data_IF_854660184302
#
_entry.id   IF_854660184302
#
_cell.length_a   1.000
_cell.length_b   1.000
_cell.length_c   1.000
_cell.angle_alpha   90.00
_cell.angle_beta   90.00
_cell.angle_gamma   90.00
#
_symmetry.space_group_name_H-M   'P 1'
#
loop_
_entity.id
_entity.type
_entity.pdbx_description
1 polymer ?
#
# COMPACT_ATOMS: atom_id res chain seq x y z
N UNK A 1 19.55 -0.92 -6.41
CA UNK A 1 19.67 -2.02 -5.92
C UNK A 1 17.80 -2.23 -5.60
N UNK A 2 17.15 -1.16 -4.88
CA UNK A 2 15.81 -1.95 -4.59
C UNK A 2 14.34 -0.66 -5.17
N UNK A 3 15.04 -0.22 -6.34
CA UNK A 3 14.36 0.96 -6.70
C UNK A 3 13.07 0.16 -7.49
N UNK A 4 13.48 -1.10 -8.04
CA UNK A 4 12.14 -1.89 -8.43
C UNK A 4 11.37 -2.50 -7.30
N UNK A 5 11.62 -2.03 -6.15
CA UNK A 5 10.62 -2.85 -4.94
C UNK A 5 10.22 -1.14 -4.46
N UNK A 6 10.78 -0.18 -4.65
CA UNK A 6 11.06 1.58 -3.71
C UNK A 6 11.86 1.31 -2.86
N UNK A 7 12.44 2.58 -3.62
CA UNK A 7 13.86 3.11 -2.07
C UNK A 7 13.48 3.01 -1.22
N UNK A 8 12.56 3.54 -0.52
CA UNK A 8 11.65 4.10 0.62
C UNK A 8 11.58 2.44 1.35
N UNK A 9 11.38 1.24 0.90
CA UNK A 9 11.34 -0.06 1.46
C UNK A 9 12.65 -0.55 1.79
N UNK A 10 13.96 0.02 1.67
CA UNK A 10 15.21 -0.65 1.30
C UNK A 10 15.79 -0.81 2.85
N UNK A 11 15.34 0.08 3.86
CA UNK A 11 15.47 -0.13 5.03
C UNK A 11 14.85 -1.45 5.96
N UNK A 12 13.96 -1.52 5.03
CA UNK A 12 13.18 -2.86 5.50
C UNK A 12 13.24 -4.18 5.23
N UNK A 13 14.18 -4.10 3.57
CA UNK A 13 14.87 -5.33 3.28
C UNK A 13 15.60 -5.50 3.94
N UNK A 14 16.85 -4.26 4.44
CA UNK A 14 18.16 -4.85 4.87
C UNK A 14 17.90 -5.13 6.32
N UNK A 15 16.71 -5.02 7.16
CA UNK A 15 16.60 -5.14 8.44
C UNK A 15 15.86 -6.65 8.30
N UNK A 16 15.49 -6.80 7.71
CA UNK A 16 14.79 -8.32 7.06
C UNK A 16 15.69 -9.33 6.90
N UNK A 17 17.02 -8.83 6.18
CA UNK A 17 18.02 -9.77 6.08
C UNK A 17 18.84 -10.33 7.16
N UNK A 18 18.52 -12.02 7.56
CA UNK A 18 19.26 -12.74 7.99
C UNK A 18 20.89 -12.58 8.93
N UNK A 19 21.25 -11.60 8.11
CA UNK A 19 22.96 -11.18 7.92
C UNK A 19 22.78 -9.91 8.72
N UNK A 20 21.92 -9.23 8.95
CA UNK A 20 21.81 -7.76 9.90
C UNK A 20 21.10 -8.53 11.24
N UNK A 21 20.70 -10.09 11.47
CA UNK A 21 20.18 -10.01 12.90
C UNK A 21 21.23 -9.54 14.11
N UNK A 22 20.53 -8.91 14.68
CA UNK A 22 20.77 -8.12 15.78
C UNK A 22 20.98 -6.62 15.62
N UNK A 23 20.93 -5.94 14.62
CA UNK A 23 20.93 -4.68 13.94
C UNK A 23 19.50 -4.46 14.45
N UNK A 24 19.84 -3.46 15.50
CA UNK A 24 18.23 -2.00 15.81
C UNK A 24 18.25 -1.00 15.19
N UNK A 25 18.08 -1.47 13.80
CA UNK A 25 17.83 -0.25 12.75
C UNK A 25 16.79 0.88 13.06
N UNK A 26 15.97 0.83 13.52
CA UNK A 26 15.14 1.61 13.79
C UNK A 26 15.50 2.17 14.97
N UNK A 27 16.45 1.77 16.51
CA UNK A 27 17.29 2.69 17.02
C UNK A 27 18.02 4.11 16.28
N UNK A 28 18.34 3.76 15.56
CA UNK A 28 19.29 4.81 14.44
C UNK A 28 18.58 5.66 13.88
N UNK A 29 17.23 6.30 14.44
CA UNK A 29 17.07 7.53 13.92
C UNK A 29 16.35 7.69 12.47
N UNK A 30 16.24 6.34 11.40
CA UNK A 30 16.06 6.58 10.15
C UNK A 30 16.80 6.45 9.43
N UNK A 31 18.31 6.85 9.77
CA UNK A 31 19.62 6.65 9.16
C UNK A 31 20.23 4.81 8.63
N UNK A 32 20.20 4.98 7.56
CA UNK A 32 20.78 3.61 6.71
C UNK A 32 22.17 3.08 7.84
N UNK A 33 22.39 2.28 8.33
CA UNK A 33 24.24 2.46 8.84
C UNK A 33 24.73 2.80 7.64
N UNK A 34 25.91 3.14 7.94
CA UNK A 34 27.18 2.84 6.96
C UNK A 34 28.00 1.80 6.67
N UNK A 35 27.53 0.39 7.03
CA UNK A 35 27.85 -0.72 6.12
C UNK A 35 25.95 -1.63 6.82
N UNK A 36 26.30 -2.67 5.84
CA UNK A 36 25.03 -3.13 5.59
C UNK A 36 25.89 -4.64 5.40
N UNK A 37 24.82 -5.55 6.07
CA UNK A 37 25.49 -6.99 5.02
C UNK A 37 24.25 -7.56 4.73
N UNK A 38 24.40 -8.42 3.23
CA UNK A 38 23.32 -8.79 2.31
C UNK A 38 23.51 -10.44 2.24
N UNK A 39 22.38 -11.37 2.12
CA UNK A 39 22.47 -12.60 2.10
C UNK A 39 22.33 -12.74 0.43
N UNK A 40 23.33 -13.58 -0.14
CA UNK A 40 23.17 -13.42 -1.32
C UNK A 40 23.69 -14.81 -1.79
N UNK A 41 22.97 -15.60 -3.10
CA UNK A 41 23.29 -16.72 -4.06
C UNK A 41 24.74 -16.69 -4.25
N UNK A 42 25.40 -17.83 -3.96
CA UNK A 42 26.42 -17.66 -4.89
C UNK A 42 26.81 -17.95 -6.06
N UNK A 43 27.37 -16.97 -6.91
CA UNK A 43 27.46 -17.11 -8.43
C UNK A 43 28.60 -18.32 -9.02
N UNK A 44 29.07 -18.94 -8.10
CA UNK A 44 30.50 -19.50 -7.91
C UNK A 44 30.00 -20.96 -8.79
N UNK A 45 28.99 -21.28 -8.76
CA UNK A 45 28.51 -22.46 -9.95
C UNK A 45 28.45 -22.11 -11.10
N UNK A 46 27.96 -20.82 -11.66
CA UNK A 46 27.76 -20.10 -12.77
C UNK A 46 29.16 -19.90 -13.37
N UNK A 47 29.95 -19.68 -12.79
CA UNK A 47 31.45 -19.00 -13.22
C UNK A 47 32.31 -20.41 -13.64
N UNK A 48 32.42 -21.44 -12.42
CA UNK A 48 33.35 -22.47 -11.95
C UNK A 48 32.55 -24.22 -13.53
N UNK A 49 31.03 -24.31 -13.57
CA UNK A 49 30.56 -24.91 -14.67
C UNK A 49 29.87 -23.90 -16.04
N UNK A 50 29.44 -23.03 -15.76
CA UNK A 50 28.93 -22.16 -17.20
C UNK A 50 29.61 -21.49 -17.87
N UNK A 51 30.67 -21.17 -17.20
CA UNK A 51 31.98 -20.49 -17.60
C UNK A 51 31.22 -18.65 -17.53
N UNK A 52 30.57 -18.23 -16.45
CA UNK A 52 29.61 -17.29 -16.64
C UNK A 52 31.41 -15.62 -16.10
N UNK A 53 31.16 -15.00 -16.75
CA UNK A 53 31.90 -13.80 -16.83
C UNK A 53 31.65 -12.59 -16.39
N UNK A 54 31.91 -11.62 -15.89
CA UNK A 54 31.29 -10.03 -15.93
C UNK A 54 31.42 -9.37 -17.34
N UNK A 55 30.03 -9.35 -17.03
CA UNK A 55 29.35 -8.63 -18.97
C UNK A 55 28.43 -9.87 -19.46
N UNK A 56 28.76 -10.77 -18.94
CA UNK A 56 27.35 -11.49 -18.99
C UNK A 56 26.73 -11.42 -18.63
N UNK A 57 25.13 -11.87 -19.04
CA UNK A 57 23.67 -11.96 -18.28
C UNK A 57 23.26 -13.02 -18.10
N UNK A 58 22.12 -13.02 -17.16
CA UNK A 58 21.57 -14.03 -16.41
C UNK A 58 20.25 -14.27 -16.76
N UNK A 59 20.06 -15.17 -17.64
CA UNK A 59 18.45 -15.90 -17.43
C UNK A 59 18.12 -16.73 -16.87
N UNK A 60 16.85 -15.98 -16.21
CA UNK A 60 16.06 -16.89 -15.43
C UNK A 60 15.11 -17.08 -15.88
N UNK A 61 14.34 -18.68 -15.89
CA UNK A 61 13.66 -19.06 -16.47
C UNK A 61 12.90 -20.18 -15.02
N UNK A 62 11.64 -19.77 -15.23
CA UNK A 62 10.81 -20.81 -13.92
C UNK A 62 10.14 -21.74 -15.23
N UNK A 63 10.82 -22.94 -14.32
CA UNK A 63 10.60 -24.18 -14.45
C UNK A 63 9.69 -25.06 -14.16
N UNK A 64 9.22 -24.63 -12.69
CA UNK A 64 7.86 -25.15 -12.12
C UNK A 64 7.48 -23.71 -11.09
N UNK A 65 6.34 -23.12 -11.06
CA UNK A 65 5.75 -22.00 -10.63
C UNK A 65 5.08 -22.65 -9.25
N UNK A 66 4.62 -23.94 -8.74
CA UNK A 66 4.15 -24.17 -7.52
C UNK A 66 5.15 -24.94 -6.58
N UNK A 67 6.46 -24.73 -7.25
CA UNK A 67 7.24 -25.26 -6.25
C UNK A 67 8.42 -24.36 -6.15
N UNK A 68 8.11 -23.36 -7.05
CA UNK A 68 9.25 -22.28 -6.97
C UNK A 68 10.92 -22.53 -7.65
N UNK A 69 10.50 -23.40 -8.73
CA UNK A 69 12.37 -23.82 -9.28
C UNK A 69 12.45 -23.14 -10.19
N UNK A 70 13.28 -22.28 -10.15
CA UNK A 70 14.04 -21.14 -11.03
C UNK A 70 15.31 -21.94 -11.75
N UNK A 71 15.46 -21.98 -12.86
CA UNK A 71 16.64 -22.44 -13.86
C UNK A 71 17.20 -21.23 -13.88
N UNK A 72 18.87 -21.04 -13.85
CA UNK A 72 19.55 -19.92 -13.87
C UNK A 72 20.83 -20.36 -14.86
N UNK A 73 20.50 -19.48 -16.18
CA UNK A 73 21.76 -19.69 -17.24
C UNK A 73 22.40 -18.66 -17.67
N UNK A 74 23.83 -18.87 -17.57
CA UNK A 74 24.62 -17.62 -18.53
C UNK A 74 24.56 -17.58 -19.61
N UNK A 75 24.20 -16.39 -20.15
CA UNK A 75 24.03 -15.69 -21.22
C UNK A 75 25.08 -14.95 -21.72
N UNK A 76 26.48 -15.55 -22.76
CA UNK A 76 27.68 -15.04 -22.91
C UNK A 76 27.30 -14.02 -23.41
N UNK A 77 28.33 -12.81 -23.29
CA UNK A 77 28.00 -11.66 -24.00
C UNK A 77 28.66 -11.66 -25.43
N UNK A 78 28.83 -11.23 -26.33
CA UNK A 78 29.10 -10.78 -27.84
C UNK A 78 30.85 -10.72 -27.59
N UNK A 79 31.48 -11.35 -28.35
CA UNK A 79 33.03 -11.01 -28.25
C UNK A 79 33.32 -9.78 -28.82
N UNK A 80 32.33 -9.34 -29.85
CA UNK A 80 32.51 -8.08 -30.34
C UNK A 80 31.30 -7.05 -30.20
N UNK A 81 31.68 -5.93 -29.32
CA UNK A 81 30.33 -5.34 -28.18
C UNK A 81 29.74 -4.59 -29.81
N UNK A 82 30.60 -3.92 -30.72
CA UNK A 82 30.32 -3.39 -31.83
C UNK A 82 29.43 -4.23 -32.53
N UNK A 83 29.03 -5.48 -32.80
CA UNK A 83 28.51 -6.35 -33.70
C UNK A 83 26.80 -6.55 -33.12
N UNK A 84 26.06 -5.47 -33.41
CA UNK A 84 24.44 -6.17 -33.73
C UNK A 84 24.04 -7.41 -33.88
N UNK A 85 23.83 -8.43 -33.21
CA UNK A 85 23.46 -9.60 -33.72
C UNK A 85 21.61 -9.66 -33.42
N UNK A 86 21.30 -11.06 -33.66
CA UNK A 86 19.79 -11.05 -34.51
C UNK A 86 19.05 -11.13 -33.14
N UNK A 87 19.65 -11.98 -31.57
CA UNK A 87 18.89 -11.47 -30.15
C UNK A 87 19.17 -10.34 -29.92
N UNK A 88 20.20 -9.17 -30.36
CA UNK A 88 20.29 -7.75 -29.46
C UNK A 88 19.12 -6.92 -30.15
N UNK A 89 18.28 -7.65 -31.50
CA UNK A 89 17.39 -6.94 -32.40
C UNK A 89 16.33 -7.38 -31.50
N UNK A 90 16.01 -8.84 -31.29
CA UNK A 90 14.95 -9.48 -30.46
C UNK A 90 14.65 -8.63 -29.23
N UNK A 91 15.96 -8.41 -28.44
CA UNK A 91 16.09 -7.69 -27.28
C UNK A 91 15.29 -6.21 -26.85
N UNK A 92 15.80 -5.64 -28.27
CA UNK A 92 15.23 -4.37 -28.59
C UNK A 92 13.74 -4.33 -29.07
N UNK A 93 12.85 -5.58 -29.54
CA UNK A 93 12.15 -5.23 -29.75
C UNK A 93 11.14 -5.47 -28.76
N UNK A 94 11.64 -6.48 -27.80
CA UNK A 94 11.34 -6.83 -26.18
C UNK A 94 10.98 -5.56 -25.49
N UNK A 95 12.24 -4.36 -25.44
CA UNK A 95 12.11 -3.67 -24.68
C UNK A 95 10.89 -2.64 -25.13
N UNK A 96 10.55 -2.46 -26.87
CA UNK A 96 9.34 -1.75 -27.32
C UNK A 96 7.88 -2.42 -26.92
N UNK A 97 7.93 -3.73 -26.92
CA UNK A 97 7.15 -4.34 -26.23
C UNK A 97 6.43 -4.20 -24.85
N UNK A 98 8.13 -4.06 -24.16
CA UNK A 98 7.32 -3.77 -22.60
C UNK A 98 6.71 -2.16 -22.26
N UNK A 99 7.36 -1.29 -23.29
CA UNK A 99 7.01 -0.31 -23.22
C UNK A 99 5.44 0.46 -23.61
N UNK A 100 5.39 -0.50 -24.54
CA UNK A 100 3.67 -0.61 -24.52
C UNK A 100 3.03 -0.99 -23.91
N UNK A 101 3.16 -2.35 -23.27
CA UNK A 101 2.75 -2.92 -22.39
C UNK A 101 2.16 -2.19 -21.26
N UNK A 102 3.54 -1.86 -20.37
CA UNK A 102 2.95 -0.67 -19.33
C UNK A 102 2.54 0.04 -19.97
N UNK A 103 2.49 0.87 -20.72
CA UNK A 103 1.47 2.48 -20.93
C UNK A 103 0.20 1.59 -21.34
N UNK A 104 -0.30 0.60 -22.01
CA UNK A 104 -1.46 -0.22 -22.01
C UNK A 104 -1.94 -0.56 -20.34
N UNK A 105 -1.60 -0.59 -19.85
CA UNK A 105 -1.58 -1.57 -18.33
C UNK A 105 -2.07 0.05 -17.25
N UNK A 106 -1.33 1.26 -17.70
CA UNK A 106 -1.42 2.37 -16.88
C UNK A 106 -2.76 3.04 -17.41
N UNK A 107 -3.37 3.01 -18.35
CA UNK A 107 -5.26 3.18 -18.89
C UNK A 107 -5.65 2.62 -18.08
N UNK A 108 -5.45 1.18 -17.78
CA UNK A 108 -6.27 0.43 -17.68
C UNK A 108 -6.31 0.08 -16.36
N UNK A 109 -5.24 -0.19 -15.63
CA UNK A 109 -4.89 -0.58 -13.81
C UNK A 109 -4.69 0.22 -13.40
N UNK A 110 -4.90 1.37 -13.63
CA UNK A 110 -4.04 2.59 -13.20
C UNK A 110 -2.15 2.15 -12.62
N UNK A 111 -1.94 3.32 -11.14
CA UNK A 111 -1.07 2.85 -10.46
C UNK A 111 -0.69 1.76 -9.75
N UNK A 112 -2.13 0.90 -10.00
CA UNK A 112 -1.86 -0.47 -8.72
C UNK A 112 -1.79 -0.25 -7.47
N UNK A 113 -1.29 -1.39 -6.86
CA UNK A 113 -1.23 -1.37 -4.89
C UNK A 113 0.04 -1.78 -5.09
N UNK A 114 1.28 -1.99 -5.71
CA UNK A 114 2.92 -1.83 -6.03
C UNK A 114 3.13 -1.49 -7.32
N UNK A 115 4.93 -1.61 -7.15
CA UNK A 115 5.51 -1.98 -8.19
C UNK A 115 5.41 -3.39 -8.94
N UNK A 116 5.81 -3.89 -8.14
CA UNK A 116 5.82 -5.49 -8.62
C UNK A 116 4.25 -6.19 -8.75
N UNK A 117 3.31 -5.45 -8.22
CA UNK A 117 2.27 -6.33 -8.74
C UNK A 117 1.83 -4.92 -10.05
N UNK A 118 2.22 -3.95 -10.72
CA UNK A 118 2.44 -3.48 -11.80
C UNK A 118 3.17 -4.69 -12.69
N UNK A 119 3.95 -5.03 -12.67
CA UNK A 119 5.07 -5.73 -13.13
C UNK A 119 4.47 -6.84 -13.06
N UNK A 120 3.45 -7.67 -12.02
CA UNK A 120 2.91 -8.94 -12.14
C UNK A 120 1.89 -8.99 -13.36
N UNK A 121 1.14 -7.74 -13.41
CA UNK A 121 -0.14 -7.23 -14.60
C UNK A 121 0.22 -7.31 -15.25
N UNK A 122 1.29 -6.56 -16.04
CA UNK A 122 2.18 -6.58 -17.27
C UNK A 122 2.39 -7.74 -17.64
N UNK A 123 3.19 -8.88 -17.41
CA UNK A 123 4.04 -9.89 -17.60
C UNK A 123 2.92 -10.72 -17.32
N UNK A 124 1.38 -10.85 -16.99
CA UNK A 124 0.98 -12.13 -16.91
C UNK A 124 -0.61 -11.16 -18.36
N UNK A 125 -0.51 -10.45 -17.98
CA UNK A 125 -1.21 -10.34 -19.41
C UNK A 125 -0.50 -10.41 -21.00
N UNK A 126 0.84 -10.06 -20.88
CA UNK A 126 1.34 -10.29 -21.98
C UNK A 126 2.67 -11.19 -22.00
N UNK A 127 2.25 -11.95 -21.34
CA UNK A 127 3.48 -13.45 -21.02
C UNK A 127 3.85 -14.12 -21.87
N UNK A 128 2.90 -14.49 -23.51
CA UNK A 128 3.45 -14.49 -24.67
C UNK A 128 4.50 -13.35 -26.03
N UNK A 129 4.53 -12.45 -25.37
CA UNK A 129 5.19 -11.43 -25.74
C UNK A 129 6.52 -10.76 -24.63
N UNK A 130 6.37 -11.15 -23.64
CA UNK A 130 7.33 -10.78 -22.35
C UNK A 130 8.10 -11.92 -21.69
N UNK A 131 7.64 -13.10 -21.50
CA UNK A 131 8.57 -14.19 -21.41
C UNK A 131 8.90 -15.34 -22.58
N UNK A 132 9.49 -14.18 -23.16
CA UNK A 132 10.61 -14.92 -24.27
C UNK A 132 12.17 -15.33 -23.68
N UNK A 133 12.90 -16.24 -24.38
CA UNK A 133 14.34 -16.07 -24.85
C UNK A 133 14.97 -15.42 -24.75
N UNK A 134 14.66 -14.24 -25.00
CA UNK A 134 15.70 -13.29 -25.54
C UNK A 134 15.27 -11.76 -25.04
N UNK A 135 14.16 -11.95 -23.64
CA UNK A 135 13.90 -10.83 -23.04
C UNK A 135 14.85 -9.97 -22.04
N UNK A 136 14.73 -8.91 -22.17
CA UNK A 136 15.47 -7.63 -21.66
C UNK A 136 15.46 -7.58 -19.93
N UNK A 137 16.37 -6.80 -19.16
CA UNK A 137 15.96 -6.50 -17.93
C UNK A 137 15.12 -5.46 -17.34
N UNK A 138 14.05 -5.27 -17.11
CA UNK A 138 13.46 -4.05 -16.55
C UNK A 138 14.05 -3.08 -15.80
N UNK A 139 15.24 -3.62 -15.26
CA UNK A 139 16.56 -2.53 -14.83
C UNK A 139 17.02 -1.50 -16.13
N UNK A 140 17.48 -2.51 -16.79
CA UNK A 140 17.69 -1.92 -18.31
C UNK A 140 16.79 -1.22 -19.00
N UNK A 141 15.95 -1.92 -18.99
CA UNK A 141 14.76 -0.64 -19.47
C UNK A 141 14.31 0.81 -19.01
N UNK A 142 14.38 0.82 -17.75
CA UNK A 142 14.27 1.99 -17.75
C UNK A 142 15.11 2.75 -16.98
N UNK A 143 16.49 2.42 -17.14
CA UNK A 143 17.33 3.12 -17.66
C UNK A 143 17.95 3.81 -18.85
N UNK A 144 16.87 3.34 -19.94
CA UNK A 144 17.00 4.08 -20.87
C UNK A 144 15.58 4.57 -21.57
N UNK A 145 14.45 4.45 -20.77
CA UNK A 145 12.94 4.69 -21.45
C UNK A 145 13.11 6.11 -20.96
N UNK A 146 12.41 6.72 -21.83
CA UNK A 146 12.37 8.58 -22.29
C UNK A 146 10.47 8.34 -21.32
N UNK A 147 9.72 7.78 -21.67
CA UNK A 147 8.45 7.99 -21.26
C UNK A 147 8.31 7.00 -20.11
N UNK A 148 9.02 6.44 -19.36
CA UNK A 148 8.56 5.34 -18.25
C UNK A 148 9.42 6.19 -17.27
N UNK A 149 9.60 5.97 -15.99
CA UNK A 149 10.32 6.64 -14.78
C UNK A 149 9.47 6.44 -13.45
N UNK A 150 10.66 6.43 -12.48
CA UNK A 150 9.69 6.19 -11.05
C UNK A 150 9.36 7.69 -10.66
N UNK A 151 8.22 7.72 -10.69
CA UNK A 151 7.28 9.23 -10.10
C UNK A 151 6.84 8.78 -9.07
N UNK A 152 6.39 10.26 -8.06
CA UNK A 152 5.91 10.50 -6.35
C UNK A 152 4.45 9.97 -6.81
N UNK A 153 3.93 8.85 -5.62
CA UNK A 153 2.64 8.45 -5.25
C UNK A 153 2.68 8.43 -3.87
N UNK A 154 2.40 9.43 -3.52
CA UNK A 154 2.55 10.10 -1.98
C UNK A 154 3.48 9.40 -1.42
N UNK A 155 3.52 8.53 -0.05
CA UNK A 155 5.07 8.18 0.70
C UNK A 155 5.52 7.51 -0.23
N UNK A 156 5.36 6.78 -1.24
CA UNK A 156 6.07 5.59 -2.36
C UNK A 156 6.40 6.13 -3.71
N UNK A 157 6.87 5.45 -4.34
CA UNK A 157 6.81 5.32 -5.96
C UNK A 157 6.55 4.64 -6.37
N UNK A 158 6.13 4.93 -7.68
CA UNK A 158 5.60 4.31 -8.78
C UNK A 158 6.17 4.48 -10.23
N UNK A 159 5.97 3.32 -11.10
CA UNK A 159 6.34 3.21 -12.73
C UNK A 159 5.05 4.28 -13.31
N UNK A 160 5.59 5.16 -13.81
CA UNK A 160 4.27 6.01 -14.48
C UNK A 160 4.88 7.05 -15.70
N UNK A 161 4.64 7.46 -16.29
CA UNK A 161 4.63 8.46 -17.44
C UNK A 161 5.97 9.75 -17.36
N UNK A 162 6.95 9.37 -17.28
CA UNK A 162 8.33 10.44 -17.16
C UNK A 162 7.48 11.97 -16.69
N UNK A 163 8.14 12.38 -15.91
CA UNK A 163 7.80 13.79 -16.00
C UNK A 163 6.34 13.72 -15.51
N UNK A 164 5.02 13.22 -15.20
CA UNK A 164 3.55 13.58 -14.93
C UNK A 164 3.52 12.84 -13.57
N UNK A 165 2.82 13.46 -12.89
CA UNK A 165 1.99 13.17 -11.34
C UNK A 165 1.24 12.16 -11.88
N UNK A 166 1.23 10.70 -10.69
CA UNK A 166 0.71 9.59 -10.90
C UNK A 166 -0.77 10.00 -10.11
N UNK A 167 -1.42 10.07 -10.96
CA UNK A 167 -3.04 10.20 -10.50
C UNK A 167 -3.70 9.25 -9.45
N UNK A 168 -4.37 9.81 -8.39
CA UNK A 168 -4.95 8.91 -7.11
C UNK A 168 -6.47 8.39 -7.91
N UNK A 169 -7.06 9.20 -9.07
CA UNK A 169 -7.87 8.42 -9.19
C UNK A 169 -8.15 8.53 -10.68
N UNK A 170 -8.50 7.36 -11.27
CA UNK A 170 -8.75 7.30 -13.33
C UNK A 170 -9.74 6.21 -13.42
N UNK A 171 -9.74 6.10 -14.34
CA UNK A 171 -10.73 5.09 -15.25
C UNK A 171 -10.85 3.80 -14.74
N UNK A 172 -9.57 3.59 -13.87
CA UNK A 172 -9.62 2.02 -13.99
C UNK A 172 -10.56 1.92 -12.28
N UNK A 173 -10.94 3.52 -11.21
CA UNK A 173 -11.65 3.20 -10.25
C UNK A 173 -13.41 3.45 -10.58
N UNK A 174 -13.71 3.00 -12.02
CA UNK A 174 -14.69 3.09 -11.86
C UNK A 174 -15.43 1.98 -12.41
N UNK A 175 -16.10 1.45 -11.27
CA UNK A 175 -16.61 0.01 -10.63
C UNK A 175 -18.06 -0.29 -11.70
N UNK A 176 -18.25 -0.85 -12.46
CA UNK A 176 -18.91 -1.12 -13.33
C UNK A 176 -20.36 -1.40 -12.26
N UNK A 177 -21.98 -0.03 -12.69
CA UNK A 177 -22.34 -0.15 -12.17
C UNK A 177 -23.49 -1.30 -12.17
N UNK A 178 -23.37 -2.05 -11.27
CA UNK A 178 -24.15 -3.12 -10.95
C UNK A 178 -25.33 -2.30 -10.49
N UNK A 179 -26.39 -2.89 -11.67
CA UNK A 179 -27.49 -2.37 -11.25
C UNK A 179 -28.35 -3.26 -10.17
N UNK A 180 -28.07 -1.98 -9.22
CA UNK A 180 -28.36 -2.14 -7.69
C UNK A 180 -29.55 -1.97 -7.71
N UNK A 181 -31.06 -2.21 -7.76
CA UNK A 181 -32.45 -2.54 -7.57
C UNK A 181 -32.35 -2.64 -6.02
N UNK A 182 -31.03 -2.33 -5.19
CA UNK A 182 -31.23 -2.43 -3.27
C UNK A 182 -31.06 -1.19 -2.48
N UNK A 183 -32.48 -1.84 -1.87
CA UNK A 183 -32.76 -0.23 -0.98
C UNK A 183 -31.56 0.44 -1.06
N UNK A 184 -31.13 2.03 -0.78
CA UNK A 184 -30.32 2.81 -0.63
C UNK A 184 -30.18 2.54 1.01
N UNK A 185 -30.98 2.30 2.09
CA UNK A 185 -30.86 1.70 3.37
C UNK A 185 -29.58 0.81 3.18
N UNK A 186 -29.89 -0.57 2.52
CA UNK A 186 -28.74 -1.71 2.42
C UNK A 186 -27.60 -0.99 2.60
N UNK A 187 -27.41 -0.05 1.54
CA UNK A 187 -26.15 0.47 0.90
C UNK A 187 -25.61 0.91 2.26
N UNK A 188 -26.29 1.88 3.12
CA UNK A 188 -25.68 2.42 3.89
C UNK A 188 -24.78 1.19 5.12
N UNK A 189 -25.39 0.35 4.94
CA UNK A 189 -24.60 -0.71 6.33
C UNK A 189 -23.82 -1.49 5.84
N UNK A 190 -23.63 -1.81 4.31
CA UNK A 190 -22.72 -1.98 4.23
C UNK A 190 -21.79 -1.17 3.65
N UNK A 191 -21.61 0.25 3.21
CA UNK A 191 -20.61 0.79 3.60
C UNK A 191 -20.17 2.21 4.61
N UNK A 192 -20.69 1.51 5.49
CA UNK A 192 -20.50 1.78 7.05
C UNK A 192 -19.86 0.26 7.87
N UNK A 193 -19.56 -0.57 6.78
CA UNK A 193 -19.19 -2.13 7.41
C UNK A 193 -17.66 -1.55 7.98
N UNK A 194 -17.59 -1.11 8.87
CA UNK A 194 -16.40 -1.17 9.73
C UNK A 194 -16.25 -2.19 10.56
N UNK A 195 -15.11 -2.99 9.94
CA UNK A 195 -14.89 -4.73 10.20
C UNK A 195 -14.59 -4.50 11.59
N UNK A 196 -15.30 -5.83 12.66
CA UNK A 196 -15.52 -6.09 13.36
C UNK A 196 -13.87 -5.83 14.49
N UNK A 197 -12.69 -5.77 13.98
CA UNK A 197 -11.44 -5.80 14.86
C UNK A 197 -11.73 -4.10 15.18
N UNK A 198 -12.05 -3.76 14.12
CA UNK A 198 -11.74 -1.71 14.69
C UNK A 198 -12.81 -1.54 15.55
N UNK A 199 -14.22 -2.39 15.65
CA UNK A 199 -15.18 -1.98 16.46
C UNK A 199 -14.19 -2.68 17.76
N UNK A 200 -14.01 -3.82 17.88
CA UNK A 200 -13.42 -4.39 18.82
C UNK A 200 -12.07 -3.27 19.56
N UNK A 201 -11.24 -2.64 18.61
CA UNK A 201 -10.00 -2.18 19.06
C UNK A 201 -10.64 -0.74 20.33
N UNK A 202 -11.59 -0.40 19.47
CA UNK A 202 -12.66 1.09 20.44
C UNK A 202 -13.03 0.16 21.62
N UNK A 203 -14.03 -0.87 21.87
CA UNK A 203 -14.25 -1.56 23.24
C UNK A 203 -13.16 -2.01 23.61
N UNK A 204 -11.95 -2.42 23.76
CA UNK A 204 -10.41 -2.65 24.48
C UNK A 204 -10.33 -1.18 24.83
N UNK A 205 -10.22 -0.28 23.94
CA UNK A 205 -9.52 0.87 24.24
C UNK A 205 -10.67 1.17 25.29
N UNK A 206 -11.97 1.29 25.48
CA UNK A 206 -12.53 1.32 27.04
C UNK A 206 -12.59 0.46 28.18
N UNK A 207 -12.15 -0.47 27.56
CA UNK A 207 -12.36 -1.60 28.98
C UNK A 207 -10.60 -1.22 29.54
N UNK A 208 -9.64 -1.03 28.96
CA UNK A 208 -8.49 0.13 29.44
C UNK A 208 -8.09 1.02 30.46
N UNK A 209 -9.40 1.30 29.75
CA UNK A 209 -9.50 2.93 31.12
C UNK A 209 -10.76 2.50 32.02
N UNK A 210 -11.02 1.48 32.26
CA UNK A 210 -12.26 0.56 32.55
C UNK A 210 -13.77 1.32 32.60
N UNK A 211 -14.11 1.82 31.21
CA UNK A 211 -15.11 2.67 31.10
C UNK A 211 -16.08 2.04 30.17
N UNK A 212 -17.39 2.23 30.59
CA UNK A 212 -17.96 1.73 29.00
C UNK A 212 -19.00 2.99 28.85
N UNK A 213 -19.03 3.49 27.28
CA UNK A 213 -19.74 4.53 27.19
C UNK A 213 -19.97 3.91 25.28
N UNK A 214 -20.76 3.44 25.30
CA UNK A 214 -21.29 2.83 23.45
C UNK A 214 -21.37 4.21 22.54
N UNK A 215 -21.88 4.73 23.24
CA UNK A 215 -22.29 6.05 22.48
C UNK A 215 -21.25 7.16 22.12
N UNK A 216 -19.96 6.73 22.48
CA UNK A 216 -19.11 7.36 22.59
C UNK A 216 -18.06 6.39 21.23
N UNK A 217 -18.57 5.36 21.09
CA UNK A 217 -17.97 4.16 20.01
C UNK A 217 -18.52 4.39 19.31
N UNK A 218 -20.19 4.72 19.17
CA UNK A 218 -21.18 5.75 17.55
C UNK A 218 -20.63 6.82 17.34
N UNK A 219 -19.75 7.66 17.87
CA UNK A 219 -19.15 8.69 17.65
C UNK A 219 -18.16 8.90 17.08
N UNK A 220 -17.52 8.14 17.40
CA UNK A 220 -16.06 8.07 17.09
C UNK A 220 -16.17 7.14 15.53
N UNK A 221 -16.52 5.90 15.02
CA UNK A 221 -16.86 5.67 14.40
C UNK A 221 -17.60 6.23 12.88
N UNK A 222 -18.89 7.41 13.37
CA UNK A 222 -19.53 7.74 12.28
C UNK A 222 -19.05 9.20 12.63
N UNK A 223 -18.52 10.00 11.50
CA UNK A 223 -18.55 11.52 11.22
C UNK A 223 -19.62 12.09 11.76
N UNK A 224 -19.76 13.20 12.80
CA UNK A 224 -21.00 14.07 13.02
C UNK A 224 -21.90 14.38 12.03
N UNK A 225 -21.59 14.41 10.80
CA UNK A 225 -22.20 14.80 10.03
C UNK A 225 -23.34 13.46 9.19
N UNK A 226 -23.36 12.18 9.99
CA UNK A 226 -23.85 11.12 9.76
C UNK A 226 -25.30 10.80 10.67
N UNK A 227 -26.34 11.01 10.02
CA UNK A 227 -27.29 10.42 10.85
C UNK A 227 -27.92 9.38 11.10
N UNK A 228 -27.91 8.56 11.72
CA UNK A 228 -28.30 6.89 11.56
C UNK A 228 -30.07 7.44 12.51
N UNK A 229 -30.45 6.62 11.56
CA UNK A 229 -32.75 6.25 11.99
C UNK A 229 -32.39 5.73 13.50
N UNK A 230 -33.31 5.72 14.35
CA UNK A 230 -33.32 5.06 15.75
C UNK A 230 -33.34 3.67 15.77
N UNK A 231 -33.66 3.20 14.56
CA UNK A 231 -33.55 1.90 14.48
C UNK A 231 -32.45 1.27 14.27
N UNK A 232 -31.54 1.91 12.94
CA UNK A 232 -30.25 1.72 12.65
C UNK A 232 -29.34 2.02 13.99
N UNK A 233 -29.53 3.27 14.76
CA UNK A 233 -28.51 3.64 15.88
C UNK A 233 -28.52 2.43 17.19
N UNK A 234 -29.99 2.14 16.94
CA UNK A 234 -29.94 0.67 18.38
C UNK A 234 -29.85 -0.60 17.65
N UNK A 235 -30.06 -0.83 16.40
CA UNK A 235 -29.25 -2.09 15.98
C UNK A 235 -27.69 -1.84 16.26
N UNK A 236 -26.92 -0.76 15.90
CA UNK A 236 -25.76 -0.79 16.18
C UNK A 236 -25.31 -0.54 17.46
N UNK A 237 -26.24 0.03 18.49
CA UNK A 237 -25.59 -0.16 20.22
C UNK A 237 -26.24 -1.52 20.60
N UNK A 238 -26.55 -2.15 19.92
CA UNK A 238 -26.77 -3.94 20.26
C UNK A 238 -26.08 -4.54 20.13
N UNK A 239 -24.98 -4.06 18.75
CA UNK A 239 -23.67 -5.18 17.98
C UNK A 239 -22.86 -4.24 18.91
N UNK A 240 -22.63 -3.34 19.61
CA UNK A 240 -21.98 -2.96 20.34
C UNK A 240 -21.86 -3.85 21.72
N UNK A 241 -22.88 -4.07 22.35
CA UNK A 241 -22.97 -4.72 23.24
C UNK A 241 -22.82 -5.88 23.49
N UNK A 242 -22.94 -6.63 22.66
CA UNK A 242 -22.62 -7.67 22.30
C UNK A 242 -21.51 -8.19 22.04
N UNK A 243 -20.86 -7.21 20.99
CA UNK A 243 -19.12 -7.50 20.82
C UNK A 243 -18.34 -7.55 22.77
N UNK A 244 -19.12 -6.57 23.28
CA UNK A 244 -18.30 -6.09 24.52
C UNK A 244 -18.07 -6.87 25.60
N UNK A 245 -19.19 -7.92 25.47
CA UNK A 245 -19.92 -8.89 26.44
C UNK A 245 -19.08 -9.94 26.35
N UNK A 246 -18.38 -10.16 25.24
CA UNK A 246 -17.93 -10.97 24.64
C UNK A 246 -16.27 -10.68 24.69
N UNK A 247 -15.77 -9.91 24.25
CA UNK A 247 -14.61 -9.10 24.61
C UNK A 247 -14.05 -9.45 26.61
N UNK A 248 -15.17 -8.71 27.08
CA UNK A 248 -14.94 -8.59 28.56
C UNK A 248 -14.60 -9.74 29.38
N UNK A 249 -14.95 -10.94 29.14
CA UNK A 249 -14.53 -12.26 29.49
C UNK A 249 -12.91 -12.97 29.03
N UNK A 250 -13.29 -11.94 27.89
CA UNK A 250 -11.46 -12.95 27.61
C UNK A 250 -10.73 -11.58 27.92
N UNK A 251 -10.83 -10.62 28.26
CA UNK A 251 -9.88 -9.05 27.94
C UNK A 251 -8.93 -9.34 29.78
N UNK A 252 -7.72 -9.07 29.09
CA UNK A 252 -6.65 -9.48 30.32
C UNK A 252 -5.79 -7.77 30.13
N UNK A 253 -5.98 -6.76 30.82
CA UNK A 253 -6.04 -5.41 31.33
C UNK A 253 -4.26 -5.58 31.39
N UNK A 254 -3.69 -6.71 32.24
CA UNK A 254 -2.11 -6.76 32.41
C UNK A 254 -1.25 -6.83 30.99
N UNK A 255 -2.09 -8.00 30.37
CA UNK A 255 -1.75 -8.10 28.54
C UNK A 255 -1.87 -7.06 27.42
N UNK A 256 -2.76 -6.56 28.03
CA UNK A 256 -2.82 -4.93 27.56
C UNK A 256 -2.09 -4.08 27.77
N UNK A 257 -1.23 -3.73 28.96
CA UNK A 257 -0.31 -2.52 29.38
C UNK A 257 0.48 -2.15 28.43
N UNK A 258 1.10 -2.93 27.66
CA UNK A 258 1.77 -2.90 26.50
C UNK A 258 1.38 -2.17 25.56
N UNK A 259 0.01 -2.55 24.76
CA UNK A 259 -0.40 -2.44 23.36
C UNK A 259 -1.29 -1.00 23.79
N UNK A 260 -1.77 -1.08 24.90
CA UNK A 260 -3.10 -0.07 24.87
C UNK A 260 -3.02 1.01 24.73
N UNK A 261 -1.70 1.85 24.68
CA UNK A 261 -1.25 3.27 24.40
C UNK A 261 -1.22 3.54 23.06
N UNK A 262 -0.37 2.03 22.47
CA UNK A 262 -0.58 2.09 20.79
C UNK A 262 -1.39 2.06 19.78
N UNK A 263 -2.77 0.93 20.66
CA UNK A 263 -4.29 0.72 20.08
C UNK A 263 -4.91 2.44 20.13
N UNK A 264 -4.28 3.07 21.18
CA UNK A 264 -4.99 4.32 21.68
C UNK A 264 -4.64 5.21 20.56
N UNK A 265 -3.67 5.40 19.97
CA UNK A 265 -2.98 6.18 19.01
C UNK A 265 -3.10 6.00 17.90
N UNK A 266 -3.22 4.86 17.63
CA UNK A 266 -4.02 4.03 15.82
C UNK A 266 -5.09 4.79 15.99
N UNK A 267 -6.15 4.23 16.87
CA UNK A 267 -7.61 5.03 16.88
C UNK A 267 -8.09 5.84 16.65
N UNK A 268 -7.03 7.34 17.46
CA UNK A 268 -6.97 8.63 17.68
C UNK A 268 -6.82 8.61 15.59
N UNK A 269 -5.80 8.47 15.08
CA UNK A 269 -5.55 8.44 13.76
C UNK A 269 -6.23 8.30 12.81
N UNK A 270 -6.80 6.95 13.40
CA UNK A 270 -8.18 6.26 12.10
C UNK A 270 -9.48 6.91 12.40
N UNK A 271 -9.39 7.51 13.30
CA UNK A 271 -10.79 8.00 13.73
C UNK A 271 -10.59 9.84 12.66
N UNK A 272 -9.00 10.59 12.52
CA UNK A 272 -9.05 11.41 11.71
C UNK A 272 -9.10 11.49 10.42
N UNK A 273 -8.14 10.52 9.99
CA UNK A 273 -8.30 10.19 8.70
C UNK A 273 -9.89 9.83 8.40
N UNK A 274 -10.37 8.98 8.88
CA UNK A 274 -11.98 8.66 8.48
C UNK A 274 -12.81 9.52 8.24
N UNK A 275 -12.73 10.53 9.51
CA UNK A 275 -13.40 11.56 9.24
C UNK A 275 -13.64 12.76 7.73
N UNK A 276 -12.58 12.27 7.28
CA UNK A 276 -11.91 13.23 6.46
C UNK A 276 -12.01 12.58 4.98
N UNK A 277 -11.93 11.12 5.35
CA UNK A 277 -12.37 10.72 3.77
C UNK A 277 -14.01 10.98 3.66
N UNK A 278 -14.62 10.89 4.84
CA UNK A 278 -16.22 10.49 4.66
C UNK A 278 -16.27 12.35 4.39
N UNK A 279 -15.61 13.76 4.69
CA UNK A 279 -16.28 15.01 4.24
C UNK A 279 -15.56 14.79 3.01
N UNK A 280 -14.70 14.22 2.18
CA UNK A 280 -14.30 14.31 0.99
C UNK A 280 -15.58 13.67 -0.04
N UNK A 281 -15.69 12.19 0.27
CA UNK A 281 -16.68 11.58 -0.22
C UNK A 281 -17.95 12.27 -0.66
N UNK A 282 -18.64 12.79 0.63
CA UNK A 282 -19.90 13.69 0.74
C UNK A 282 -19.97 15.34 -0.02
N UNK A 283 -18.79 15.76 -0.65
CA UNK A 283 -18.52 16.71 -0.68
C UNK A 283 -17.95 16.78 -2.39
N UNK A 284 -17.00 15.92 -2.45
CA UNK A 284 -16.51 15.10 -3.79
C UNK A 284 -17.58 15.58 -4.85
N UNK A 285 -17.86 16.51 -6.02
CA UNK A 285 -18.34 16.49 -6.92
C UNK A 285 -17.49 15.85 -8.33
N UNK A 286 -16.24 15.99 -8.15
CA UNK A 286 -15.31 15.30 -8.96
C UNK A 286 -13.76 15.16 -8.08
N UNK A 287 -13.16 14.20 -7.67
CA UNK A 287 -12.20 13.60 -7.10
C UNK A 287 -10.62 13.98 -8.07
N UNK A 288 -10.81 14.18 -8.85
CA UNK A 288 -9.80 14.43 -10.24
C UNK A 288 -9.75 16.23 -9.42
N UNK A 289 -10.51 16.88 -9.00
CA UNK A 289 -9.80 18.69 -8.55
C UNK A 289 -9.39 18.44 -7.12
N UNK A 290 -9.07 17.65 -6.64
CA UNK A 290 -8.53 17.77 -5.25
C UNK A 290 -6.60 17.20 -5.61
N UNK A 291 -6.34 17.87 -4.61
CA UNK A 291 -4.82 17.42 -4.88
C UNK A 291 -4.48 16.30 -4.39
N UNK A 292 -3.86 15.75 -5.77
CA UNK A 292 -4.01 13.55 -6.09
C UNK A 292 -2.85 13.39 -5.03
N UNK A 293 -1.52 13.61 -4.91
CA UNK A 293 -0.42 13.25 -3.99
C UNK A 293 -1.18 13.32 -2.61
N UNK A 294 -1.62 14.29 -1.85
CA UNK A 294 -2.83 14.49 -0.79
C UNK A 294 -3.86 13.12 -0.65
N UNK A 295 -4.50 12.66 -1.84
CA UNK A 295 -5.43 12.03 -1.65
C UNK A 295 -4.70 10.77 -1.83
N UNK A 296 -3.57 10.73 -2.04
CA UNK A 296 -2.88 9.67 -2.04
C UNK A 296 -2.39 9.10 -0.82
N UNK A 297 -1.79 10.10 0.07
CA UNK A 297 -1.06 9.89 1.21
C UNK A 297 -2.12 9.81 1.94
N UNK A 298 -3.19 10.24 1.56
CA UNK A 298 -4.75 9.83 2.98
C UNK A 298 -5.20 8.67 2.64
N UNK A 299 -5.09 8.02 1.89
CA UNK A 299 -5.80 6.33 1.10
C UNK A 299 -4.39 5.23 2.34
N UNK A 300 -3.36 5.79 1.82
CA UNK A 300 -1.88 4.89 2.23
C UNK A 300 -2.06 5.19 3.56
N UNK A 301 -2.09 6.24 4.82
CA UNK A 301 -2.38 6.24 5.77
C UNK A 301 -3.67 5.55 6.52
N UNK A 302 -5.08 5.99 6.04
CA UNK A 302 -6.11 5.01 6.52
C UNK A 302 -5.62 3.62 6.48
N UNK A 303 -5.17 2.93 5.24
CA UNK A 303 -4.95 2.01 4.94
C UNK A 303 -4.38 1.22 5.84
N UNK A 304 -3.13 1.88 6.25
CA UNK A 304 -1.77 1.08 7.35
C UNK A 304 -2.46 1.48 8.50
N UNK A 305 -3.34 2.45 8.97
CA UNK A 305 -3.60 2.44 10.16
C UNK A 305 -4.65 1.53 10.77
N UNK A 306 -5.63 0.48 9.72
CA UNK A 306 -6.05 -0.72 9.81
C UNK A 306 -5.58 -1.42 10.08
N UNK A 307 -4.56 -1.46 9.06
CA UNK A 307 -3.56 -2.62 9.20
C UNK A 307 -3.08 -2.68 10.54
N UNK A 308 -2.60 -2.01 11.48
CA UNK A 308 -2.12 -1.68 12.84
C UNK A 308 -3.22 -2.29 13.27
N UNK A 309 -4.25 -1.74 13.73
CA UNK A 309 -5.43 -2.16 14.60
C UNK A 309 -5.88 -3.41 14.39
N UNK A 310 -5.66 -4.21 12.91
CA UNK A 310 -5.53 -5.57 12.45
C UNK A 310 -5.08 -6.39 13.66
N UNK A 311 -3.42 -6.08 13.18
CA UNK A 311 -2.53 -6.88 14.38
C UNK A 311 -2.78 -6.44 15.23
N UNK A 312 -2.85 -5.01 15.94
CA UNK A 312 -2.96 -5.10 17.30
C UNK A 312 -4.20 -6.06 18.24
N UNK A 313 -5.34 -6.16 17.73
CA UNK A 313 -6.88 -7.08 17.91
C UNK A 313 -6.37 -8.27 17.56
N UNK A 314 -5.73 -9.07 16.52
CA UNK A 314 -5.11 -10.18 16.15
C UNK A 314 -4.15 -11.06 16.12
N UNK A 315 -3.22 -10.13 16.21
CA UNK A 315 -2.27 -10.60 16.94
C UNK A 315 -1.17 -9.93 18.00
N UNK A 316 -1.57 -9.91 18.96
CA UNK A 316 -1.57 -9.05 20.22
C UNK A 316 -0.22 -9.53 20.50
N UNK A 317 0.77 -10.49 20.67
CA UNK A 317 1.51 -10.97 20.90
C UNK A 317 2.84 -10.45 20.08
N UNK A 318 2.46 -10.18 18.56
CA UNK A 318 3.50 -9.56 17.84
C UNK A 318 3.56 -8.32 17.95
N UNK A 319 2.09 -7.67 17.85
CA UNK A 319 2.13 -6.25 18.34
C UNK A 319 2.86 -5.59 19.17
N UNK A 320 3.30 -6.28 20.77
CA UNK A 320 3.58 -6.54 21.64
C UNK A 320 5.63 -6.53 21.40
N UNK A 321 6.07 -7.26 20.65
CA UNK A 321 7.14 -7.34 20.43
C UNK A 321 7.31 -6.23 19.29
N UNK A 322 6.62 -5.64 18.20
CA UNK A 322 7.12 -4.98 17.30
C UNK A 322 6.40 -3.37 17.85
N UNK A 323 5.78 -3.17 19.21
CA UNK A 323 5.31 -2.03 19.65
C UNK A 323 6.00 -0.41 19.53
N UNK A 324 7.73 -0.39 19.50
CA UNK A 324 8.35 0.73 19.29
C UNK A 324 8.64 0.67 17.95
N UNK A 325 8.67 0.02 16.84
CA UNK A 325 8.54 -0.06 15.37
C UNK A 325 7.30 0.71 14.88
N UNK A 326 5.82 -0.25 15.56
CA UNK A 326 4.53 0.61 15.24
C UNK A 326 4.64 2.07 15.64
N UNK A 327 4.94 2.16 17.21
CA UNK A 327 4.61 3.79 17.70
C UNK A 327 5.56 4.80 16.88
N UNK A 328 6.82 4.51 16.19
CA UNK A 328 7.28 5.06 15.60
C UNK A 328 6.61 5.44 13.74
N UNK A 329 6.24 4.78 13.54
CA UNK A 329 5.30 4.66 11.83
C UNK A 329 4.03 5.22 12.29
N UNK A 330 3.51 5.47 13.76
CA UNK A 330 1.75 6.06 13.75
C UNK A 330 2.40 7.58 13.59
N UNK A 331 3.83 8.03 14.50
CA UNK A 331 4.28 9.73 14.66
C UNK A 331 4.30 9.61 13.21
N UNK A 332 5.15 8.76 11.97
CA UNK A 332 5.60 9.25 11.05
C UNK A 332 4.34 9.48 10.03
N UNK A 333 3.24 8.99 10.26
CA UNK A 333 1.67 8.98 9.06
C UNK A 333 1.29 10.32 9.85
N UNK A 334 1.05 10.87 11.43
CA UNK A 334 0.32 11.62 11.78
C UNK A 334 1.28 13.15 11.56
N UNK A 335 2.47 13.16 11.32
CA UNK A 335 3.23 14.40 10.57
C UNK A 335 3.00 14.29 9.16
N UNK A 336 2.76 13.57 8.85
CA UNK A 336 2.02 13.04 7.15
C UNK A 336 0.68 13.75 7.01
N UNK A 337 -0.23 13.18 8.23
CA UNK A 337 -2.00 13.71 8.14
C UNK A 337 -1.63 15.18 8.46
N UNK A 338 -0.80 15.49 9.03
CA UNK A 338 -0.45 17.28 9.45
C UNK A 338 -0.61 17.87 8.41
N UNK A 339 0.98 17.67 7.84
CA UNK A 339 1.17 17.78 6.51
C UNK A 339 -0.06 17.99 5.34
N UNK A 340 -0.43 17.02 4.71
CA UNK A 340 -1.63 16.80 4.15
C UNK A 340 -3.52 17.58 4.14
N UNK A 341 -3.59 17.53 5.51
CA UNK A 341 -4.85 17.98 5.93
C UNK A 341 -5.45 18.90 5.81
N UNK A 342 -4.47 20.19 5.92
CA UNK A 342 -4.82 21.31 5.74
C UNK A 342 -5.64 21.97 3.94
N UNK A 343 -4.94 21.57 3.19
CA UNK A 343 -4.84 21.43 1.86
C UNK A 343 -6.21 20.61 1.56
N UNK A 344 -6.30 19.59 1.94
CA UNK A 344 -7.64 18.66 1.79
C UNK A 344 -9.19 19.30 2.24
N UNK A 345 -8.99 20.08 3.73
CA UNK A 345 -10.19 20.48 4.34
C UNK A 345 -10.26 21.92 3.16
N UNK A 346 -9.80 22.84 3.13
CA UNK A 346 -9.35 24.12 2.39
C UNK A 346 -10.30 23.78 0.94
N UNK A 347 -9.76 22.26 0.04
CA UNK A 347 -10.36 21.78 -1.03
C UNK A 347 -11.96 21.01 -0.66
N UNK A 348 -12.03 20.96 0.37
CA UNK A 348 -13.71 19.94 0.75
C UNK A 348 -14.50 21.36 1.12
N UNK A 349 -13.54 22.37 1.29
CA UNK A 349 -14.61 23.90 2.21
C UNK A 349 -15.12 24.64 0.61
N UNK A 350 -14.02 24.24 -0.69
CA UNK A 350 -14.24 25.35 -1.59
C UNK A 350 -15.24 24.62 -2.25
N UNK A 351 -14.81 23.28 -2.37
CA UNK A 351 -16.18 22.59 -3.18
C UNK A 351 -17.72 22.32 -2.60
N UNK A 352 -17.50 22.31 -0.99
CA UNK A 352 -18.92 22.74 -0.41
C UNK A 352 -19.51 23.61 -1.02
N UNK A 353 -18.64 24.88 -0.63
CA UNK A 353 -19.25 26.59 -1.35
C UNK A 353 -19.55 26.37 -2.79
N UNK A 354 -18.67 25.86 -3.77
CA UNK A 354 -19.05 25.89 -5.06
C UNK A 354 -20.75 24.99 -5.49
N UNK A 355 -21.13 23.67 -4.72
CA UNK A 355 -22.09 23.16 -4.64
C UNK A 355 -23.07 23.82 -4.48
N UNK A 356 -22.92 24.80 -3.42
CA UNK A 356 -24.48 25.75 -3.59
C UNK A 356 -24.27 26.84 -4.90
N UNK A 357 -24.77 26.27 -6.01
CA UNK A 357 -25.30 27.35 -7.20
C UNK A 357 -26.50 27.45 -6.37
N UNK A 358 -26.90 28.66 -6.09
CA UNK A 358 -28.67 29.16 -6.20
C UNK A 358 -29.26 28.92 -7.44
N UNK A 359 -29.96 28.10 -7.87
CA UNK A 359 -30.91 28.13 -8.62
C UNK A 359 -31.55 29.18 -8.80
N UNK A 360 -31.32 30.51 -9.40
CA UNK A 360 -32.55 31.53 -9.58
C UNK A 360 -34.00 31.69 -10.08
#
# INVERSE_FOLDING_TARGET
MFALYGEEFASQYIAADPANAGMDIASQDFELPSRVNLTANSLEPLVKYGGFRYGDRILCRVTDWDLGQIEVMPVKRNENPMQIRSDDLERQNWYDDFEKALLASFDLSGPCGSIEEQLAVVFLDNSRKLCTEECGSVEEFLMQSKKIAYEPFGVETRLWLNGEEVPAVGKWNEIPEADSSDDAESRLLNELAVPDYILDAFIENQLFDKRYEPEEIVSALLPGSVRLSAEEHRFFLLHIDSRHAILKKTYNWFADFTIGETRRRALALYRQASTLIFEIDRSATNLERYPQQELVILSQIFSHVMRILEMVELDPGTAAEETDEIQLSLEGMECNFDGISGELIDTVETEKRNGFVVIK
#
